data_IF_412569316961
#
_entry.id   IF_412569316961
#
_cell.length_a   1.000
_cell.length_b   1.000
_cell.length_c   1.000
_cell.angle_alpha   90.00
_cell.angle_beta   90.00
_cell.angle_gamma   90.00
#
_symmetry.space_group_name_H-M   'P 1'
#
loop_
_entity.id
_entity.type
_entity.pdbx_description
1 polymer ?
#
# COMPACT_ATOMS: atom_id res chain seq x y z
N UNK A 1 -15.43 -16.14 -27.82
CA UNK A 1 -16.05 -16.29 -26.54
C UNK A 1 -15.62 -14.87 -25.96
N UNK A 2 -17.16 -14.60 -25.13
CA UNK A 2 -17.14 -13.52 -24.78
C UNK A 2 -16.12 -12.97 -23.52
N UNK A 3 -14.79 -12.91 -22.97
CA UNK A 3 -14.54 -12.93 -22.17
C UNK A 3 -15.07 -11.42 -21.01
N UNK A 4 -15.74 -12.05 -19.93
CA UNK A 4 -15.86 -11.62 -19.27
C UNK A 4 -15.06 -10.46 -18.52
N UNK A 5 -14.81 -8.86 -18.32
CA UNK A 5 -13.45 -8.85 -17.78
C UNK A 5 -14.44 -8.29 -16.66
N UNK A 6 -14.21 -8.95 -15.60
CA UNK A 6 -14.93 -8.36 -14.47
C UNK A 6 -13.91 -7.14 -13.76
N UNK A 7 -14.16 -6.12 -13.73
CA UNK A 7 -13.38 -5.00 -12.93
C UNK A 7 -14.12 -4.76 -12.01
N UNK A 8 -12.95 -5.05 -10.93
CA UNK A 8 -13.47 -4.78 -9.62
C UNK A 8 -13.12 -3.49 -9.54
N UNK A 9 -13.52 -2.57 -9.32
CA UNK A 9 -13.74 -1.25 -8.57
C UNK A 9 -13.89 -0.83 -7.54
N UNK A 10 -12.81 -0.15 -7.14
CA UNK A 10 -12.63 0.48 -5.82
C UNK A 10 -12.51 1.85 -6.08
N UNK A 11 -13.65 2.68 -5.39
CA UNK A 11 -13.12 3.78 -5.30
C UNK A 11 -12.87 4.29 -3.93
N UNK A 12 -11.42 4.63 -4.15
CA UNK A 12 -11.13 5.59 -2.85
C UNK A 12 -11.04 7.34 -2.70
N UNK A 13 -12.31 7.40 -2.02
CA UNK A 13 -12.73 9.11 -1.82
C UNK A 13 -11.11 9.20 -1.53
N UNK A 14 -10.54 10.49 -2.32
CA UNK A 14 -9.51 11.04 -1.71
C UNK A 14 -10.31 12.76 -0.88
N UNK A 15 -10.05 12.65 0.01
CA UNK A 15 -10.88 14.20 0.52
C UNK A 15 -10.02 15.03 0.66
N UNK A 16 -10.12 15.72 -0.53
CA UNK A 16 -9.46 17.25 -0.77
C UNK A 16 -9.53 17.72 -2.40
N UNK A 17 -10.44 17.93 -2.70
CA UNK A 17 -10.75 18.78 -3.95
C UNK A 17 -11.33 17.88 -4.76
N UNK A 18 -12.43 18.06 -5.56
CA UNK A 18 -13.63 17.77 -6.37
C UNK A 18 -12.73 17.02 -7.18
N UNK A 19 -13.43 15.45 -7.01
CA UNK A 19 -12.61 14.63 -7.80
C UNK A 19 -12.43 13.30 -7.45
N UNK A 20 -12.86 12.40 -7.28
CA UNK A 20 -12.16 10.66 -6.69
C UNK A 20 -11.05 10.51 -7.54
N UNK A 21 -10.45 10.10 -7.27
CA UNK A 21 -9.34 9.13 -7.65
C UNK A 21 -9.71 7.60 -7.88
N UNK A 22 -10.26 6.90 -8.85
CA UNK A 22 -10.74 5.88 -9.31
C UNK A 22 -9.49 4.84 -9.48
N UNK A 23 -9.27 3.94 -8.06
CA UNK A 23 -8.05 2.77 -8.60
C UNK A 23 -8.59 1.66 -8.63
N UNK A 24 -8.46 1.51 -9.97
CA UNK A 24 -8.68 -0.12 -10.22
C UNK A 24 -7.90 -0.89 -10.28
N UNK A 25 -7.99 -2.19 -10.17
CA UNK A 25 -7.09 -3.30 -10.66
C UNK A 25 -7.95 -4.34 -11.29
N UNK A 26 -7.16 -5.04 -12.34
CA UNK A 26 -7.35 -5.65 -13.19
C UNK A 26 -7.40 -7.39 -12.79
N UNK A 27 -7.40 -8.06 -13.73
CA UNK A 27 -7.09 -9.42 -13.73
C UNK A 27 -5.19 -10.03 -13.66
N UNK A 28 -4.90 -8.63 -13.69
CA UNK A 28 -3.17 -8.91 -13.79
C UNK A 28 -2.56 -8.53 -12.34
N UNK A 29 -3.08 -7.72 -12.02
CA UNK A 29 -2.96 -6.94 -10.76
C UNK A 29 -3.79 -6.84 -9.62
N UNK A 30 -2.75 -6.67 -7.86
CA UNK A 30 -3.49 -6.24 -7.25
C UNK A 30 -3.08 -4.98 -7.13
N UNK A 31 -4.17 -3.80 -6.03
CA UNK A 31 -2.88 -2.94 -5.67
C UNK A 31 -3.13 -2.52 -4.15
N UNK A 32 -1.89 -1.82 -3.34
CA UNK A 32 -2.08 -1.96 -2.28
C UNK A 32 -2.54 -0.40 -1.80
N UNK A 33 -3.43 0.59 -1.17
CA UNK A 33 -3.55 1.88 -1.25
C UNK A 33 -2.68 1.81 0.18
N UNK A 34 -1.49 2.69 0.45
CA UNK A 34 -1.04 3.42 1.79
C UNK A 34 -1.80 4.32 2.39
N UNK A 35 -2.41 4.59 2.87
CA UNK A 35 -3.14 5.74 3.43
C UNK A 35 -2.55 6.55 4.39
N UNK A 36 -2.26 7.61 4.69
CA UNK A 36 -1.54 8.17 5.66
C UNK A 36 -2.79 9.24 6.89
N UNK A 37 -2.50 8.13 7.71
CA UNK A 37 -3.39 8.82 9.22
C UNK A 37 -2.94 9.37 10.31
N UNK A 38 -1.76 9.55 9.63
CA UNK A 38 -0.87 10.16 11.03
C UNK A 38 -1.14 11.36 11.43
N UNK A 39 -1.13 11.94 12.91
CA UNK A 39 -0.79 13.24 13.33
C UNK A 39 0.05 13.97 12.72
N UNK A 40 0.61 13.86 11.82
CA UNK A 40 2.08 14.35 11.58
C UNK A 40 2.12 14.17 10.04
N UNK A 41 3.42 15.04 9.38
CA UNK A 41 3.61 14.97 7.87
C UNK A 41 4.56 13.75 7.84
N UNK A 42 4.31 13.47 6.82
CA UNK A 42 5.57 11.89 5.97
C UNK A 42 6.07 12.01 4.92
N UNK A 43 7.20 11.76 4.47
CA UNK A 43 7.72 11.97 3.34
C UNK A 43 8.06 11.04 2.34
N UNK A 44 8.09 9.54 2.61
CA UNK A 44 7.79 8.39 2.26
C UNK A 44 7.66 7.26 3.02
N UNK A 45 6.80 6.62 2.47
CA UNK A 45 6.31 5.10 3.00
C UNK A 45 7.38 3.83 2.44
N UNK A 46 8.29 3.37 2.97
CA UNK A 46 8.51 2.40 2.51
C UNK A 46 8.19 1.14 2.91
N UNK A 47 8.32 0.03 2.19
CA UNK A 47 7.51 -1.24 2.18
C UNK A 47 8.60 -2.32 1.83
N UNK A 48 8.44 -3.49 2.40
CA UNK A 48 9.27 -4.69 2.21
C UNK A 48 7.77 -5.73 1.87
N UNK A 49 8.28 -6.67 0.90
CA UNK A 49 7.35 -7.87 0.63
C UNK A 49 7.81 -9.07 0.77
N UNK A 50 6.76 -10.38 1.01
CA UNK A 50 7.50 -11.19 1.40
C UNK A 50 6.23 -12.47 0.74
N UNK A 51 6.93 -13.65 0.15
CA UNK A 51 5.63 -14.89 0.42
C UNK A 51 6.18 -15.66 1.66
N UNK A 52 5.04 -16.62 2.65
CA UNK A 52 5.69 -16.77 3.22
C UNK A 52 6.76 -16.08 4.11
N UNK A 53 7.90 -16.69 4.79
CA UNK A 53 9.33 -16.31 5.15
C UNK A 53 10.43 -15.72 4.26
N UNK A 54 9.59 -16.08 2.56
CA UNK A 54 10.57 -15.77 1.82
C UNK A 54 10.32 -14.02 1.27
N UNK A 55 11.66 -12.91 1.54
CA UNK A 55 11.71 -11.87 1.09
C UNK A 55 11.55 -11.58 -0.21
N UNK A 56 11.08 -11.01 -1.03
CA UNK A 56 10.61 -10.93 -2.66
C UNK A 56 11.28 -9.54 -3.00
N UNK A 57 10.82 -8.59 -2.55
CA UNK A 57 11.04 -7.14 -2.56
C UNK A 57 10.40 -6.13 -1.80
N UNK A 58 11.03 -4.86 -2.08
CA UNK A 58 10.55 -3.54 -1.16
C UNK A 58 10.34 -2.34 -2.45
N UNK A 59 10.31 -1.06 -1.16
CA UNK A 59 10.37 -0.24 -2.09
C UNK A 59 10.07 1.35 -1.88
N UNK A 60 9.96 2.21 -2.60
CA UNK A 60 9.35 3.61 -1.89
C UNK A 60 8.44 3.83 -2.27
N UNK A 61 7.33 4.61 -2.20
CA UNK A 61 6.12 4.86 -2.17
C UNK A 61 6.06 6.60 -1.86
N UNK A 62 5.90 7.48 -2.86
CA UNK A 62 6.44 9.05 -2.39
C UNK A 62 5.84 9.88 -3.24
N UNK A 63 5.44 11.44 -2.96
CA UNK A 63 4.86 12.09 -4.10
C UNK A 63 6.00 12.47 -5.46
N UNK A 64 5.47 12.47 -6.38
CA UNK A 64 7.06 12.96 -7.07
C UNK A 64 7.16 13.87 -6.97
N UNK A 65 6.94 15.02 -6.73
CA UNK A 65 7.70 16.40 -6.56
C UNK A 65 8.06 16.40 -5.29
N UNK A 66 8.47 15.35 -4.31
CA UNK A 66 8.94 14.79 -3.04
C UNK A 66 8.82 15.62 -2.33
N UNK A 67 7.49 16.31 -2.58
CA UNK A 67 6.60 16.96 -1.16
C UNK A 67 5.75 16.00 0.06
N UNK A 68 5.75 16.50 1.14
CA UNK A 68 5.03 15.50 2.10
C UNK A 68 3.72 14.98 2.01
N UNK A 69 3.40 14.12 2.15
CA UNK A 69 2.19 13.15 2.44
C UNK A 69 1.46 13.75 3.60
N UNK A 70 0.32 14.30 3.14
CA UNK A 70 -0.42 14.93 4.24
C UNK A 70 -1.43 13.77 4.48
N UNK A 71 -1.88 14.16 5.82
CA UNK A 71 -3.28 13.15 6.68
C UNK A 71 -4.36 13.01 5.62
N UNK A 72 -4.66 12.10 5.07
CA UNK A 72 -5.76 11.83 4.39
C UNK A 72 -5.19 11.09 3.25
N UNK A 73 -4.34 11.93 2.75
CA UNK A 73 -3.47 11.61 1.28
C UNK A 73 -3.28 9.83 1.38
N UNK A 74 -3.49 9.41 0.17
CA UNK A 74 -2.85 7.48 -0.27
C UNK A 74 -2.37 7.79 -1.51
N UNK A 75 -1.29 6.71 -1.36
CA UNK A 75 -0.59 6.28 -1.95
C UNK A 75 -0.75 4.86 -2.83
N UNK A 76 -0.58 4.48 -4.19
CA UNK A 76 -1.00 3.44 -4.62
C UNK A 76 0.37 2.36 -4.79
N UNK A 77 0.73 1.31 -4.12
CA UNK A 77 1.60 -0.06 -4.95
C UNK A 77 1.13 -0.65 -5.68
N UNK A 78 1.43 -0.97 -7.09
CA UNK A 78 0.48 -2.10 -7.74
C UNK A 78 1.48 -3.33 -7.61
N UNK A 79 0.82 -4.60 -7.51
CA UNK A 79 1.75 -5.67 -8.13
C UNK A 79 1.25 -6.47 -8.83
N UNK A 80 2.43 -6.67 -9.77
CA UNK A 80 2.35 -7.61 -11.09
C UNK A 80 2.54 -8.84 -11.38
N UNK A 81 2.74 -9.86 -12.23
CA UNK A 81 2.88 -11.07 -11.47
C UNK A 81 4.20 -11.19 -11.91
N UNK A 82 5.44 -10.38 -12.54
CA UNK A 82 6.40 -10.21 -12.66
C UNK A 82 7.51 -9.73 -11.36
N UNK A 83 6.54 -9.48 -10.28
CA UNK A 83 6.97 -8.54 -9.25
C UNK A 83 7.12 -9.89 -7.78
N UNK A 84 6.60 -11.12 -8.56
CA UNK A 84 6.94 -12.96 -8.21
C UNK A 84 7.86 -13.51 -8.59
N UNK A 85 8.17 -14.87 -8.07
CA UNK A 85 8.44 -15.52 -9.08
C UNK A 85 7.34 -16.60 -9.18
N UNK A 86 7.86 -17.11 -10.04
CA UNK A 86 6.10 -17.92 -10.65
C UNK A 86 6.62 -18.96 -9.92
N UNK A 87 4.84 -19.34 -9.81
CA UNK A 87 4.28 -20.10 -9.02
C UNK A 87 4.13 -19.63 -7.60
N UNK A 88 4.56 -18.38 -7.23
CA UNK A 88 4.39 -17.92 -6.03
C UNK A 88 2.94 -18.11 -5.43
N UNK A 89 2.30 -18.25 -4.05
CA UNK A 89 1.65 -18.40 -3.30
C UNK A 89 1.07 -17.05 -2.60
N UNK A 90 -0.09 -16.29 -3.55
CA UNK A 90 -0.31 -14.79 -3.29
C UNK A 90 -1.00 -15.44 -1.76
N UNK A 91 -1.67 -16.36 -1.45
CA UNK A 91 -2.32 -16.45 0.13
C UNK A 91 -1.23 -16.03 1.14
N UNK A 92 0.16 -16.20 0.86
CA UNK A 92 0.74 -16.53 1.92
C UNK A 92 1.84 -14.67 1.55
N UNK A 93 1.49 -13.51 1.14
CA UNK A 93 1.80 -12.38 1.06
C UNK A 93 1.70 -11.33 2.52
N UNK A 94 2.99 -10.60 3.06
CA UNK A 94 2.82 -10.48 3.43
C UNK A 94 3.89 -9.04 3.36
N UNK A 95 3.42 -8.35 4.14
CA UNK A 95 4.21 -6.59 3.58
C UNK A 95 4.69 -5.73 5.12
N UNK A 96 5.74 -5.46 4.97
CA UNK A 96 6.06 -4.33 6.65
C UNK A 96 6.37 -3.21 5.50
N UNK A 97 5.82 -2.21 6.80
CA UNK A 97 5.56 -0.82 6.41
C UNK A 97 6.53 -0.06 6.96
N UNK A 98 7.29 1.14 6.76
CA UNK A 98 8.04 1.99 7.54
C UNK A 98 7.84 3.48 6.79
N UNK A 99 7.34 4.48 7.93
CA UNK A 99 7.19 5.59 7.47
C UNK A 99 8.96 6.32 7.41
N UNK A 100 8.98 7.15 6.48
CA UNK A 100 10.27 8.02 6.39
C UNK A 100 10.23 9.01 6.50
N UNK A 101 10.72 10.44 7.24
CA UNK A 101 11.02 11.67 7.83
C UNK A 101 12.03 12.20 6.46
N UNK A 102 11.86 13.56 6.76
CA UNK A 102 12.13 14.46 5.54
C UNK A 102 13.85 14.32 5.64
N UNK A 103 14.56 13.51 6.82
CA UNK A 103 15.99 13.29 6.80
C UNK A 103 16.19 11.73 6.03
N UNK A 104 15.25 11.18 5.69
CA UNK A 104 15.34 9.73 5.32
C UNK A 104 15.67 8.65 6.54
N UNK A 105 15.35 9.05 7.47
CA UNK A 105 15.71 8.29 8.44
C UNK A 105 13.93 7.18 8.64
N UNK A 106 14.04 6.16 8.82
CA UNK A 106 13.04 4.81 9.18
C UNK A 106 12.20 4.95 10.07
N UNK A 107 11.19 5.00 10.31
CA UNK A 107 10.61 4.29 11.25
C UNK A 107 9.07 3.11 11.39
N UNK A 108 9.60 2.18 11.69
CA UNK A 108 8.58 0.89 12.05
C UNK A 108 7.43 1.19 11.85
N UNK A 109 6.31 0.46 11.53
CA UNK A 109 4.78 0.78 11.97
C UNK A 109 4.30 -0.33 12.09
N UNK A 110 4.90 -1.09 13.13
CA UNK A 110 3.84 -2.10 14.11
C UNK A 110 4.64 -3.42 13.24
N UNK A 111 4.10 -4.39 13.62
CA UNK A 111 4.52 -5.41 12.84
C UNK A 111 3.98 -5.77 11.43
N UNK A 112 5.05 -6.97 10.52
CA UNK A 112 4.57 -7.26 9.67
C UNK A 112 2.91 -7.55 8.99
N UNK A 113 2.43 -7.39 8.13
CA UNK A 113 1.10 -7.49 8.35
C UNK A 113 1.00 -8.91 6.91
N UNK A 114 -0.15 -9.97 7.04
CA UNK A 114 -0.40 -10.54 6.51
C UNK A 114 -1.79 -10.55 5.75
N UNK A 115 -1.75 -11.15 4.19
CA UNK A 115 -2.70 -11.07 3.70
C UNK A 115 -3.07 -12.14 2.37
N UNK A 116 -4.05 -12.40 2.42
CA UNK A 116 -4.75 -13.71 1.29
C UNK A 116 -4.56 -12.82 -0.14
N UNK A 117 -3.95 -12.51 -0.80
CA UNK A 117 -3.58 -11.32 -1.68
C UNK A 117 -4.30 -12.28 -2.79
N UNK A 118 -4.87 -11.35 -3.72
CA UNK A 118 -5.43 -12.15 -5.42
C UNK A 118 -5.87 -10.74 -6.32
N UNK A 119 -5.16 -10.99 -7.88
CA UNK A 119 -5.18 -10.52 -8.48
C UNK A 119 -6.66 -9.90 -8.54
N UNK A 120 -6.90 -8.90 -9.32
CA UNK A 120 -8.58 -8.05 -9.81
C UNK A 120 -8.49 -7.40 -8.25
N UNK A 121 -8.03 -7.15 -7.06
CA UNK A 121 -8.72 -6.77 -5.87
C UNK A 121 -7.80 -5.18 -5.55
N UNK A 122 -8.33 -4.61 -4.93
CA UNK A 122 -7.80 -3.39 -4.40
C UNK A 122 -7.46 -3.62 -2.74
N UNK A 123 -6.62 -3.46 -2.23
CA UNK A 123 -6.75 -3.35 -0.72
C UNK A 123 -5.91 -2.06 -0.11
N UNK A 124 -6.20 -2.06 0.93
CA UNK A 124 -5.85 -0.54 1.73
C UNK A 124 -4.70 -0.78 3.06
N UNK A 125 -4.14 -0.18 3.49
CA UNK A 125 -3.16 -0.33 4.96
C UNK A 125 -3.33 1.25 5.24
N UNK A 126 -3.95 1.22 5.87
CA UNK A 126 -3.73 2.60 7.00
C UNK A 126 -2.64 2.69 8.33
N UNK A 127 -1.98 3.76 8.00
CA UNK A 127 -0.60 4.53 8.85
C UNK A 127 -1.15 5.26 10.01
N UNK A 128 -1.04 5.06 11.25
CA UNK A 128 -1.68 5.76 12.14
C UNK A 128 -0.13 6.20 13.01
N UNK A 129 -0.11 7.07 13.58
CA UNK A 129 0.73 7.33 14.83
C UNK A 129 1.73 8.78 14.21
N UNK A 130 2.72 8.72 15.10
CA UNK A 130 3.38 10.55 15.04
C UNK A 130 5.10 9.79 15.41
N UNK A 131 5.90 10.49 14.89
CA UNK A 131 7.69 10.28 15.74
C UNK A 131 7.67 10.52 17.41
N UNK A 132 6.91 10.87 17.67
CA UNK A 132 6.97 10.82 19.29
C UNK A 132 6.82 9.55 19.84
N UNK A 133 5.59 9.21 19.55
CA UNK A 133 4.10 8.09 20.20
C UNK A 133 4.69 6.85 18.92
N UNK A 134 5.58 6.44 18.02
CA UNK A 134 5.23 5.93 17.29
C UNK A 134 4.27 5.44 15.96
N UNK A 135 4.99 4.50 15.16
CA UNK A 135 3.97 4.39 14.04
C UNK A 135 3.27 2.91 14.44
N UNK A 136 1.90 2.59 13.45
CA UNK A 136 1.45 1.70 13.43
C UNK A 136 0.98 1.61 11.89
N UNK A 137 0.70 0.61 11.69
CA UNK A 137 -0.38 0.30 10.35
C UNK A 137 -1.26 -0.92 10.72
N UNK A 138 -2.13 -1.25 9.84
CA UNK A 138 -3.49 -1.95 9.80
C UNK A 138 -4.04 -2.31 8.43
N UNK A 139 -4.84 -3.24 7.81
CA UNK A 139 -5.43 -3.55 6.76
C UNK A 139 -6.89 -2.17 7.26
N UNK A 140 -7.34 -1.86 6.52
CA UNK A 140 -8.35 -1.26 6.41
C UNK A 140 -9.52 -2.08 6.41
N UNK A 141 -10.84 -2.22 7.63
CA UNK A 141 -12.06 -3.10 7.51
C UNK A 141 -12.76 -2.75 6.43
N UNK A 142 -13.04 -3.31 5.42
CA UNK A 142 -14.38 -2.79 4.27
C UNK A 142 -15.59 -3.51 4.71
#
# INVERSE_FOLDING_TARGET
MKRILAIVVAVLLLSGCSGGVKIEADESTFLIGLRNNCDCEIYKVHHEYYIGDKPIGGGYACNADGSAIRSGDVLVKDFICADFPEGADLSEFHIEVFVVDGSGKEYPCGEVLSLDAAYGNVYEIIITGNYEGGFSSAWSES
#
